data_IF_988608738114
#
_entry.id   IF_988608738114
#
_cell.length_a   1.000
_cell.length_b   1.000
_cell.length_c   1.000
_cell.angle_alpha   90.00
_cell.angle_beta   90.00
_cell.angle_gamma   90.00
#
_symmetry.space_group_name_H-M   'P 1'
#
loop_
_entity.id
_entity.type
_entity.pdbx_description
1 polymer ?
#
# COMPACT_ATOMS: atom_id res chain seq x y z
N UNK A 1 15.26 9.68 -34.65
CA UNK A 1 15.98 9.84 -33.60
C UNK A 1 16.46 8.66 -33.04
N UNK A 2 17.48 8.05 -32.61
CA UNK A 2 17.26 6.64 -31.60
C UNK A 2 17.09 6.96 -29.96
N UNK A 3 16.20 7.39 -29.70
CA UNK A 3 15.56 7.50 -28.25
C UNK A 3 15.84 6.09 -27.34
N UNK A 4 17.59 5.79 -26.77
CA UNK A 4 17.77 5.10 -26.38
C UNK A 4 16.64 4.98 -24.74
N UNK A 5 15.63 3.87 -24.90
CA UNK A 5 14.92 3.53 -23.81
C UNK A 5 15.84 4.11 -22.49
N UNK A 6 15.45 4.02 -21.17
CA UNK A 6 15.66 4.57 -20.39
C UNK A 6 15.61 2.75 -19.85
N UNK A 7 16.85 2.47 -18.92
CA UNK A 7 17.12 1.21 -18.60
C UNK A 7 15.88 0.83 -17.45
N UNK A 8 15.65 -0.61 -17.23
CA UNK A 8 14.55 -1.10 -16.49
C UNK A 8 15.17 -0.55 -14.91
N UNK A 9 16.59 -0.45 -14.73
CA UNK A 9 17.27 -0.11 -13.72
C UNK A 9 16.93 0.82 -13.40
N UNK A 10 16.23 2.03 -13.44
CA UNK A 10 15.54 3.13 -13.32
C UNK A 10 14.16 2.68 -12.18
N UNK A 11 13.79 1.71 -12.54
CA UNK A 11 12.89 1.01 -11.42
C UNK A 11 12.90 0.77 -9.69
N UNK A 12 14.08 0.66 -9.77
CA UNK A 12 14.87 0.35 -8.49
C UNK A 12 14.99 1.88 -7.61
N UNK A 13 14.96 3.55 -8.48
CA UNK A 13 14.99 4.21 -7.96
C UNK A 13 13.58 5.05 -7.80
N UNK A 14 12.83 4.26 -8.39
CA UNK A 14 11.32 4.72 -8.26
C UNK A 14 10.72 4.39 -6.56
N UNK A 15 10.94 3.31 -6.28
CA UNK A 15 10.31 3.70 -4.65
C UNK A 15 11.55 4.66 -3.59
N UNK A 16 12.84 4.57 -4.14
CA UNK A 16 13.58 5.85 -3.40
C UNK A 16 13.13 7.27 -3.86
N UNK A 17 12.38 7.69 -4.94
CA UNK A 17 11.69 9.09 -4.93
C UNK A 17 10.46 8.93 -4.30
N UNK A 18 9.78 7.62 -4.30
CA UNK A 18 8.30 7.82 -3.81
C UNK A 18 8.26 7.88 -2.14
N UNK A 19 9.65 7.33 -1.55
CA UNK A 19 9.20 7.25 -0.03
C UNK A 19 9.92 8.74 0.31
N UNK A 20 11.10 9.27 -0.08
CA UNK A 20 12.17 10.28 -0.01
C UNK A 20 10.97 11.63 -0.21
N UNK A 21 10.71 11.84 -1.54
CA UNK A 21 9.97 12.96 -1.62
C UNK A 21 8.38 12.71 -0.98
N UNK A 22 7.52 12.51 -0.47
CA UNK A 22 6.90 11.71 0.29
C UNK A 22 6.96 12.03 1.53
N UNK A 23 8.27 11.66 2.04
CA UNK A 23 9.04 12.29 3.52
C UNK A 23 9.07 13.39 3.83
N UNK A 24 9.53 13.84 2.68
CA UNK A 24 9.80 15.41 2.76
C UNK A 24 8.87 16.18 2.78
N UNK A 25 7.37 16.03 2.21
CA UNK A 25 6.63 16.62 2.05
C UNK A 25 5.52 16.39 3.50
N UNK A 26 5.76 15.29 3.74
CA UNK A 26 4.91 14.68 5.26
C UNK A 26 5.25 15.93 6.33
N UNK A 27 6.61 15.77 6.24
CA UNK A 27 6.99 16.75 7.32
C UNK A 27 6.44 18.43 6.80
N UNK A 28 6.62 18.69 5.74
CA UNK A 28 6.08 20.05 5.60
C UNK A 28 4.91 20.27 6.08
N UNK A 29 3.85 19.64 5.47
CA UNK A 29 2.43 19.05 6.15
C UNK A 29 2.61 19.02 7.71
N UNK A 30 2.97 18.32 8.36
CA UNK A 30 2.83 18.73 9.23
C UNK A 30 3.57 19.59 10.27
N UNK A 31 4.37 20.46 9.81
CA UNK A 31 4.28 21.58 10.05
C UNK A 31 4.15 22.95 9.95
N UNK A 32 3.01 23.18 8.77
CA UNK A 32 2.30 23.72 8.24
C UNK A 32 1.08 23.80 8.54
N UNK A 33 0.22 22.30 8.83
CA UNK A 33 -1.09 22.35 8.96
C UNK A 33 -1.19 21.10 10.43
N UNK A 34 -2.61 21.62 11.03
CA UNK A 34 -2.81 20.86 12.22
C UNK A 34 -3.16 18.93 11.76
N UNK A 35 -2.18 18.29 12.74
CA UNK A 35 -1.94 17.29 12.53
C UNK A 35 -3.01 16.54 12.03
N UNK A 36 -4.65 16.71 12.14
CA UNK A 36 -6.12 16.40 12.10
C UNK A 36 -6.17 16.35 10.83
N UNK A 37 -5.21 17.27 9.71
CA UNK A 37 -5.76 17.79 8.14
C UNK A 37 -4.29 17.23 7.97
N UNK A 38 -3.03 17.42 8.29
CA UNK A 38 -2.15 17.00 7.49
C UNK A 38 -1.61 16.20 6.93
N UNK A 39 -2.37 14.62 7.37
CA UNK A 39 -2.44 13.72 6.72
C UNK A 39 -3.27 13.48 5.32
N UNK A 40 -4.31 14.50 4.90
CA UNK A 40 -4.64 14.45 3.60
C UNK A 40 -3.65 14.86 2.46
N UNK A 41 -3.19 16.20 2.72
CA UNK A 41 -2.46 16.52 1.68
C UNK A 41 -1.15 15.65 1.43
N UNK A 42 -0.45 14.62 2.56
CA UNK A 42 0.52 14.43 2.26
C UNK A 42 0.06 12.86 1.46
N UNK A 43 -1.32 12.14 1.81
CA UNK A 43 -1.36 11.30 1.25
C UNK A 43 -2.15 11.67 -0.31
N UNK A 44 -2.11 12.79 -0.88
CA UNK A 44 -2.23 13.71 -1.96
C UNK A 44 -1.31 13.15 -2.89
N UNK A 45 -0.21 13.82 -2.29
CA UNK A 45 1.41 13.74 -2.62
C UNK A 45 1.89 12.34 -3.03
N UNK A 46 1.73 11.35 -1.82
CA UNK A 46 1.80 10.09 -2.40
C UNK A 46 1.20 9.10 -3.09
N UNK A 47 0.29 9.62 -3.71
CA UNK A 47 -0.55 9.15 -4.73
C UNK A 47 -0.17 9.75 -6.06
N UNK A 48 0.07 11.51 -6.31
CA UNK A 48 0.35 11.74 -7.32
C UNK A 48 1.87 11.18 -7.66
N UNK A 49 2.72 11.57 -6.28
CA UNK A 49 4.36 10.54 -6.75
C UNK A 49 4.18 9.29 -7.17
N UNK A 50 3.32 8.45 -7.00
CA UNK A 50 2.80 6.96 -7.18
C UNK A 50 2.41 7.01 -9.11
N UNK A 51 1.50 7.72 -9.18
CA UNK A 51 1.24 8.35 -10.58
C UNK A 51 2.07 8.54 -11.51
N UNK A 52 3.08 9.74 -11.13
CA UNK A 52 4.33 9.78 -11.70
C UNK A 52 5.40 8.62 -12.16
N UNK A 53 5.11 8.17 -11.61
CA UNK A 53 6.49 6.98 -11.49
C UNK A 53 5.32 5.72 -12.07
N UNK A 54 4.61 5.60 -12.18
CA UNK A 54 3.84 4.68 -13.05
C UNK A 54 3.44 5.48 -14.54
N UNK A 55 3.06 6.29 -14.50
CA UNK A 55 2.99 6.85 -16.19
C UNK A 55 4.13 7.37 -16.69
N UNK A 56 5.58 7.35 -16.22
CA UNK A 56 6.90 7.53 -16.49
C UNK A 56 6.72 5.74 -17.22
N UNK A 57 6.44 5.21 -16.38
CA UNK A 57 6.58 3.96 -16.66
C UNK A 57 5.93 2.74 -17.65
N UNK A 58 4.84 3.41 -17.89
CA UNK A 58 3.99 3.10 -19.33
C UNK A 58 4.61 3.76 -20.25
N UNK A 59 4.95 4.95 -20.38
CA UNK A 59 5.41 5.82 -21.85
C UNK A 59 6.63 5.35 -21.63
N UNK A 60 7.78 4.94 -20.99
CA UNK A 60 9.10 5.54 -21.39
C UNK A 60 9.66 4.08 -21.22
N UNK A 61 9.22 3.02 -20.45
CA UNK A 61 9.61 1.42 -20.29
C UNK A 61 8.47 0.67 -20.88
N UNK A 62 7.61 0.58 -21.47
CA UNK A 62 6.73 0.18 -22.23
C UNK A 62 5.70 -1.11 -21.23
N UNK A 63 5.89 -0.49 -20.18
CA UNK A 63 4.84 -1.19 -18.72
C UNK A 63 3.46 -1.14 -18.42
N UNK A 64 3.17 -2.04 -19.00
CA UNK A 64 1.54 -2.51 -18.66
C UNK A 64 0.85 -2.71 -17.40
N UNK A 65 0.08 -1.86 -16.95
CA UNK A 65 -0.94 -2.16 -15.48
C UNK A 65 -1.77 -3.19 -16.16
N UNK A 66 -2.10 -4.64 -15.70
CA UNK A 66 -3.75 -5.02 -15.65
C UNK A 66 -4.11 -5.03 -14.81
N UNK A 67 -4.97 -3.54 -14.44
CA UNK A 67 -5.83 -3.44 -13.45
C UNK A 67 -7.26 -3.93 -13.80
N UNK A 68 -7.14 -4.16 -15.16
CA UNK A 68 -8.88 -4.54 -15.73
C UNK A 68 -9.54 -5.82 -15.31
N UNK A 69 -10.90 -5.07 -14.65
CA UNK A 69 -11.74 -6.51 -14.14
C UNK A 69 -11.84 -7.39 -14.59
N UNK A 70 -11.61 -7.50 -16.20
CA UNK A 70 -12.35 -7.99 -16.86
C UNK A 70 -12.53 -9.84 -16.85
N UNK A 71 -11.96 -10.23 -15.70
CA UNK A 71 -11.86 -11.32 -15.63
C UNK A 71 -12.02 -12.40 -14.17
N UNK A 72 -12.93 -11.64 -13.54
CA UNK A 72 -12.87 -12.77 -12.10
C UNK A 72 -13.14 -14.37 -12.33
N UNK A 73 -13.34 -14.22 -13.86
CA UNK A 73 -13.55 -15.91 -13.82
C UNK A 73 -12.56 -16.25 -14.83
N UNK A 74 -11.84 -17.11 -15.06
CA UNK A 74 -12.15 -18.38 -13.82
C UNK A 74 -11.56 -17.92 -12.06
N UNK A 75 -12.24 -18.33 -11.48
CA UNK A 75 -11.98 -17.76 -9.88
C UNK A 75 -10.18 -18.57 -9.85
N UNK A 76 -9.51 -17.95 -8.82
CA UNK A 76 -7.98 -17.97 -8.60
C UNK A 76 -8.21 -19.86 -7.76
N UNK A 77 -7.18 -20.42 -7.98
CA UNK A 77 -7.05 -22.02 -7.18
C UNK A 77 -7.07 -21.40 -6.12
N UNK A 78 -7.96 -22.09 -5.30
CA UNK A 78 -8.30 -22.23 -3.63
C UNK A 78 -6.95 -22.13 -2.99
N UNK A 79 -5.96 -23.00 -2.92
CA UNK A 79 -4.88 -22.66 -2.03
C UNK A 79 -4.18 -21.52 -2.58
N UNK A 80 -4.08 -20.42 -3.52
CA UNK A 80 -3.65 -19.03 -4.27
C UNK A 80 -4.30 -18.33 -3.23
N UNK A 81 -5.60 -18.33 -3.68
CA UNK A 81 -6.35 -17.49 -3.20
C UNK A 81 -6.57 -17.23 -1.59
N UNK A 82 -6.36 -18.39 -1.03
CA UNK A 82 -6.90 -18.46 0.58
C UNK A 82 -5.46 -17.74 1.51
N UNK A 83 -4.30 -18.28 0.62
CA UNK A 83 -2.76 -17.46 1.03
C UNK A 83 -2.62 -16.50 0.83
N UNK A 84 -2.94 -16.26 -0.28
CA UNK A 84 -2.55 -15.15 -1.03
C UNK A 84 -3.14 -13.67 -0.62
N UNK A 85 -4.74 -13.81 -0.54
CA UNK A 85 -6.16 -12.85 -0.77
C UNK A 85 -6.34 -12.93 0.62
N UNK A 86 -7.43 -13.95 1.13
CA UNK A 86 -8.02 -14.06 2.12
C UNK A 86 -7.38 -13.89 4.03
N UNK A 87 -6.21 -14.81 3.94
CA UNK A 87 -5.26 -14.52 5.23
C UNK A 87 -4.64 -13.34 5.46
N UNK A 88 -3.97 -12.45 4.53
CA UNK A 88 -3.50 -11.63 4.24
C UNK A 88 -4.44 -10.15 5.02
N UNK A 89 -5.68 -10.52 4.46
CA UNK A 89 -6.81 -9.59 4.55
C UNK A 89 -7.58 -9.63 5.98
N UNK A 90 -7.20 -10.68 6.31
CA UNK A 90 -8.14 -10.87 7.69
C UNK A 90 -7.01 -10.78 8.81
N UNK A 91 -6.01 -10.37 8.96
CA UNK A 91 -4.46 -10.23 9.92
C UNK A 91 -5.19 -8.63 10.87
N UNK A 92 -5.64 -7.80 10.13
CA UNK A 92 -5.99 -6.69 11.42
C UNK A 92 -7.44 -7.21 11.54
N UNK A 93 -8.26 -8.20 11.24
CA UNK A 93 -9.65 -8.10 11.69
C UNK A 93 -9.72 -8.30 13.59
N UNK A 94 -8.63 -8.57 14.36
CA UNK A 94 -8.69 -8.81 15.71
C UNK A 94 -8.52 -7.08 16.10
N UNK A 95 -8.09 -6.41 15.26
CA UNK A 95 -7.50 -4.90 15.64
C UNK A 95 -9.16 -4.23 15.47
N UNK A 96 -9.97 -4.47 14.23
CA UNK A 96 -11.36 -3.94 14.28
C UNK A 96 -12.34 -4.41 15.35
N UNK A 97 -12.78 -5.78 15.48
CA UNK A 97 -13.55 -6.38 16.59
C UNK A 97 -12.98 -5.52 18.09
N UNK A 98 -12.01 -5.34 18.28
CA UNK A 98 -11.45 -4.85 19.59
C UNK A 98 -11.51 -3.05 19.75
N UNK A 99 -11.47 -2.74 18.48
CA UNK A 99 -11.63 -1.01 18.44
C UNK A 99 -12.76 -0.49 18.09
N UNK A 100 -13.63 -0.80 17.02
CA UNK A 100 -14.44 -0.23 16.15
C UNK A 100 -15.57 0.52 16.80
N UNK A 101 -15.66 0.22 18.14
CA UNK A 101 -16.59 1.41 18.96
C UNK A 101 -15.76 2.37 19.49
N UNK A 102 -14.52 2.34 19.43
CA UNK A 102 -13.82 3.79 19.76
C UNK A 102 -13.92 4.63 18.66
N UNK A 103 -14.07 4.10 17.20
CA UNK A 103 -14.05 4.99 16.05
C UNK A 103 -15.63 5.88 16.23
N UNK A 104 -15.03 7.28 16.42
CA UNK A 104 -16.55 8.29 15.81
C UNK A 104 -17.16 8.03 14.66
N UNK A 105 -18.23 8.03 14.47
CA UNK A 105 -18.72 7.88 13.12
C UNK A 105 -18.36 9.26 11.92
N UNK A 106 -18.02 9.97 12.43
CA UNK A 106 -17.28 11.02 11.63
C UNK A 106 -16.46 10.39 10.84
N UNK A 107 -15.82 9.69 11.47
CA UNK A 107 -14.48 9.14 10.88
C UNK A 107 -14.19 7.62 9.97
N UNK A 108 -16.03 7.12 10.29
CA UNK A 108 -16.54 5.98 8.78
C UNK A 108 -16.29 6.15 7.39
N UNK A 109 -16.74 7.61 7.38
CA UNK A 109 -16.82 8.20 5.72
C UNK A 109 -15.31 8.24 5.10
N UNK A 110 -14.48 8.79 6.23
CA UNK A 110 -13.43 9.13 5.79
C UNK A 110 -12.47 7.32 5.38
N UNK A 111 -12.54 6.83 6.39
CA UNK A 111 -11.99 5.56 6.31
C UNK A 111 -12.63 4.26 4.74
N UNK A 112 -14.11 4.71 4.65
CA UNK A 112 -14.69 4.20 3.45
C UNK A 112 -14.22 4.75 1.96
N UNK A 113 -14.03 6.55 2.05
CA UNK A 113 -12.71 6.95 0.93
C UNK A 113 -11.85 6.43 0.74
N UNK A 114 -10.95 6.59 2.04
CA UNK A 114 -9.32 6.01 1.87
C UNK A 114 -9.53 4.75 1.43
N UNK A 115 -9.97 3.33 2.50
CA UNK A 115 -9.75 2.10 1.41
C UNK A 115 -10.70 1.85 0.19
N UNK A 116 -11.27 2.65 -0.41
CA UNK A 116 -11.36 2.90 -1.70
C UNK A 116 -10.69 3.20 -2.94
N UNK A 117 -10.31 4.24 -2.50
CA UNK A 117 -9.00 4.58 -3.00
C UNK A 117 -7.31 4.26 -3.71
N UNK A 118 -6.92 4.36 -1.59
CA UNK A 118 -5.34 4.05 -1.86
C UNK A 118 -5.40 2.72 -1.91
N UNK A 119 -6.03 1.46 -2.06
CA UNK A 119 -5.44 0.26 -2.69
C UNK A 119 -4.66 0.10 -4.01
N UNK A 120 -6.20 1.45 -4.86
CA UNK A 120 -5.72 1.32 -6.10
C UNK A 120 -4.05 1.99 -6.78
N UNK A 121 -4.04 2.90 -6.27
CA UNK A 121 -2.63 3.24 -5.78
C UNK A 121 -1.58 2.46 -5.62
N UNK A 122 -1.49 1.74 -4.18
CA UNK A 122 -0.42 0.89 -3.78
C UNK A 122 -0.31 -0.18 -4.16
N UNK A 123 -1.43 -1.02 -4.97
CA UNK A 123 -0.88 -2.11 -5.48
C UNK A 123 -0.74 -2.03 -6.73
N UNK A 124 -1.19 -0.98 -7.64
CA UNK A 124 -0.22 -0.23 -8.84
C UNK A 124 1.23 -0.46 -8.93
N UNK A 125 1.68 0.30 -7.99
CA UNK A 125 2.86 0.65 -7.61
C UNK A 125 3.77 -0.63 -7.23
N UNK A 126 3.68 -0.82 -5.86
CA UNK A 126 4.25 -1.88 -5.25
C UNK A 126 3.92 -3.15 -5.90
N UNK A 127 3.03 -3.87 -6.44
CA UNK A 127 2.61 -4.76 -7.43
C UNK A 127 3.18 -4.57 -8.92
N UNK A 128 2.17 -3.79 -9.30
CA UNK A 128 1.63 -4.00 -10.53
C UNK A 128 3.23 -3.47 -11.78
N UNK A 129 4.65 -2.23 -10.55
CA UNK A 129 5.67 -2.02 -11.69
C UNK A 129 6.42 -2.94 -10.61
N UNK A 130 6.30 -3.86 -9.53
CA UNK A 130 8.00 -4.23 -9.24
C UNK A 130 8.28 -5.05 -9.51
N UNK A 131 6.62 -5.80 -10.45
CA UNK A 131 7.03 -7.60 -11.01
C UNK A 131 7.83 -7.30 -12.23
N UNK A 132 8.07 -6.60 -12.84
CA UNK A 132 8.52 -5.47 -13.83
C UNK A 132 10.01 -5.80 -13.55
N UNK A 133 10.24 -6.02 -12.54
CA UNK A 133 12.18 -5.87 -11.33
C UNK A 133 12.84 -6.68 -12.34
N UNK A 134 14.29 -7.03 -13.09
CA UNK A 134 14.87 -7.94 -13.55
C UNK A 134 15.17 -8.78 -12.17
N UNK A 135 14.50 -9.58 -11.48
CA UNK A 135 14.99 -10.29 -10.17
C UNK A 135 14.18 -11.55 -10.13
N UNK A 136 14.75 -12.78 -9.31
CA UNK A 136 14.08 -13.90 -9.17
C UNK A 136 12.60 -13.47 -8.35
N UNK A 137 11.85 -14.60 -8.86
CA UNK A 137 10.60 -14.57 -8.20
C UNK A 137 10.86 -14.66 -6.22
N UNK A 138 11.57 -15.27 -6.23
CA UNK A 138 11.39 -15.24 -4.75
C UNK A 138 11.85 -13.81 -4.26
N UNK A 139 13.14 -13.11 -4.68
CA UNK A 139 13.37 -11.69 -4.43
C UNK A 139 12.79 -11.22 -4.62
N UNK A 140 11.44 -11.21 -5.68
CA UNK A 140 10.03 -10.02 -5.90
C UNK A 140 9.73 -10.05 -4.33
N UNK A 141 9.38 -11.14 -4.15
CA UNK A 141 8.04 -11.36 -2.94
C UNK A 141 9.14 -10.46 -1.79
N UNK A 142 10.10 -10.94 -1.30
CA UNK A 142 10.93 -9.98 -0.26
C UNK A 142 10.78 -8.61 -0.50
N UNK A 143 11.54 -8.22 -1.97
CA UNK A 143 11.55 -6.94 -2.00
C UNK A 143 10.00 -5.97 -2.07
N UNK A 144 8.88 -6.87 -2.25
CA UNK A 144 7.73 -6.24 -2.34
C UNK A 144 7.21 -6.12 -0.52
N UNK A 145 7.58 -7.12 -0.17
CA UNK A 145 7.39 -7.14 1.82
C UNK A 145 8.09 -6.33 2.26
N UNK A 146 9.13 -6.32 1.93
CA UNK A 146 10.39 -5.10 2.97
C UNK A 146 9.91 -3.92 2.55
N UNK A 147 10.28 -3.55 1.57
CA UNK A 147 9.87 -1.90 0.81
C UNK A 147 8.30 -1.35 1.05
N UNK A 148 6.91 -2.57 1.06
CA UNK A 148 6.19 -1.86 1.28
C UNK A 148 5.90 -1.98 2.99
N UNK A 149 6.49 -2.57 4.02
CA UNK A 149 6.66 -2.39 5.45
C UNK A 149 7.51 -1.21 5.66
N UNK A 150 8.22 -1.25 4.82
CA UNK A 150 9.24 0.37 5.58
C UNK A 150 9.04 1.50 4.82
N UNK A 151 7.68 1.64 3.89
CA UNK A 151 7.25 2.69 3.68
C UNK A 151 6.55 2.83 4.63
N UNK A 152 5.27 1.78 5.53
CA UNK A 152 4.46 2.59 6.52
C UNK A 152 5.17 2.75 7.36
N UNK A 153 6.78 2.20 8.06
CA UNK A 153 7.13 2.94 9.15
C UNK A 153 8.20 4.59 8.55
N UNK A 154 8.53 4.45 7.48
CA UNK A 154 9.19 5.83 6.87
C UNK A 154 8.49 6.41 6.94
N UNK A 155 7.00 6.54 6.10
CA UNK A 155 6.25 7.74 6.01
C UNK A 155 5.42 7.94 6.92
N UNK A 156 4.45 6.86 7.67
CA UNK A 156 3.52 7.34 8.14
C UNK A 156 3.81 7.09 10.01
N UNK A 157 5.26 6.62 10.00
CA UNK A 157 5.67 6.53 11.58
C UNK A 157 5.94 8.14 12.02
N UNK A 158 6.31 8.62 11.26
CA UNK A 158 6.27 10.67 11.72
C UNK A 158 4.43 10.92 12.36
N UNK A 159 3.20 10.06 11.96
CA UNK A 159 2.52 10.30 12.92
C UNK A 159 2.48 9.59 13.91
N UNK A 160 1.06 9.29 14.08
CA UNK A 160 0.79 8.65 15.45
C UNK A 160 1.73 7.02 15.66
N UNK A 161 1.67 6.80 14.50
CA UNK A 161 2.25 5.48 14.88
C UNK A 161 3.73 5.25 15.57
N UNK A 162 4.33 6.34 15.75
CA UNK A 162 5.50 6.36 16.75
C UNK A 162 5.62 5.22 17.86
N UNK A 163 4.29 5.06 18.21
CA UNK A 163 4.13 3.94 19.31
C UNK A 163 5.01 2.73 18.84
N UNK A 164 5.42 2.14 19.56
CA UNK A 164 5.99 1.25 18.89
C UNK A 164 5.36 0.10 18.91
N UNK A 165 4.35 -0.21 20.09
CA UNK A 165 2.84 -1.17 20.04
C UNK A 165 1.86 -1.50 18.86
N UNK A 166 2.34 -0.01 18.36
CA UNK A 166 1.21 0.30 17.15
C UNK A 166 2.68 -0.49 16.01
N UNK A 167 3.58 0.19 15.86
CA UNK A 167 4.45 0.58 14.52
C UNK A 167 5.16 -0.93 14.27
N UNK A 168 5.06 -1.84 14.79
CA UNK A 168 5.97 -3.29 15.30
C UNK A 168 4.91 -4.12 14.51
N UNK A 169 3.88 -4.21 15.36
CA UNK A 169 2.54 -5.09 14.48
C UNK A 169 2.33 -4.78 12.96
N UNK A 170 2.11 -2.98 12.99
CA UNK A 170 2.26 -2.26 11.87
C UNK A 170 3.07 -3.06 10.60
N UNK A 171 4.44 -2.90 10.95
CA UNK A 171 5.00 -3.14 9.44
C UNK A 171 5.62 -5.03 9.75
N UNK A 172 5.57 -5.42 10.74
CA UNK A 172 5.28 -7.28 10.86
C UNK A 172 4.21 -7.75 9.26
N UNK A 173 2.66 -7.33 10.01
CA UNK A 173 1.86 -7.53 9.18
C UNK A 173 1.64 -6.95 7.90
N UNK A 174 2.18 -5.73 7.03
CA UNK A 174 2.66 -5.10 6.29
C UNK A 174 3.67 -5.96 5.50
N UNK A 175 4.57 -6.59 5.95
CA UNK A 175 5.53 -7.42 5.27
C UNK A 175 4.68 -8.37 4.70
N UNK A 176 4.31 -9.29 5.71
CA UNK A 176 3.47 -10.59 5.27
C UNK A 176 2.61 -10.42 3.97
N UNK A 177 1.75 -9.24 4.32
CA UNK A 177 0.61 -8.60 2.90
C UNK A 177 1.06 -8.43 2.05
N UNK A 178 2.25 -7.68 1.93
CA UNK A 178 3.37 -7.26 0.48
C UNK A 178 4.02 -8.72 0.18
N UNK A 179 4.59 -9.88 0.66
CA UNK A 179 5.30 -11.08 0.35
C UNK A 179 3.79 -11.55 -0.14
N UNK A 180 2.68 -11.81 0.24
CA UNK A 180 1.21 -12.48 -0.02
C UNK A 180 0.86 -11.69 -1.35
N UNK A 181 0.73 -10.47 -1.08
CA UNK A 181 0.29 -10.36 -2.53
C UNK A 181 1.25 -10.45 -4.14
N UNK A 182 2.49 -10.17 -3.87
CA UNK A 182 3.23 -10.37 -4.73
C UNK A 182 2.96 -11.81 -5.32
N UNK A 183 3.38 -12.74 -4.28
CA UNK A 183 3.23 -13.88 -4.56
C UNK A 183 1.97 -14.51 -5.41
N UNK A 184 0.92 -13.93 -4.49
CA UNK A 184 -0.51 -14.14 -5.49
C UNK A 184 -0.14 -13.53 -6.88
N UNK A 185 0.23 -12.13 -6.93
CA UNK A 185 0.25 -11.58 -8.29
C UNK A 185 1.23 -11.80 -9.59
N UNK A 186 1.91 -12.77 -8.63
CA UNK A 186 3.41 -13.29 -9.49
C UNK A 186 2.52 -14.87 -10.42
N UNK A 187 1.70 -15.30 -9.70
CA UNK A 187 1.24 -16.57 -9.75
C UNK A 187 -0.32 -16.16 -11.11
N UNK A 188 -1.39 -15.12 -10.77
CA UNK A 188 -2.89 -14.96 -11.24
C UNK A 188 -2.54 -14.01 -12.12
N UNK A 189 -1.53 -12.76 -11.94
CA UNK A 189 -1.26 -11.84 -12.93
C UNK A 189 -2.86 -11.08 -13.01
N UNK A 190 -3.08 -11.22 -11.95
CA UNK A 190 -4.70 -10.13 -11.73
C UNK A 190 -4.89 -8.86 -10.68
N UNK A 191 -4.24 -7.92 -10.49
CA UNK A 191 -4.08 -7.02 -9.62
C UNK A 191 -5.44 -6.81 -8.73
N UNK A 192 -6.37 -7.10 -9.33
CA UNK A 192 -7.90 -6.68 -8.94
C UNK A 192 -7.92 -7.63 -7.20
N UNK A 193 -7.18 -9.21 -7.03
CA UNK A 193 -6.84 -9.37 -5.58
C UNK A 193 -6.81 -8.68 -4.60
N UNK A 194 -5.48 -8.25 -5.08
CA UNK A 194 -4.63 -7.82 -3.93
C UNK A 194 -5.24 -6.26 -3.64
N UNK A 195 -5.81 -5.89 -4.48
CA UNK A 195 -6.87 -4.93 -3.99
C UNK A 195 -8.31 -4.59 -3.59
N UNK A 196 -8.70 -5.77 -4.02
CA UNK A 196 -9.96 -6.33 -2.52
C UNK A 196 -8.96 -6.73 -1.92
N UNK A 197 -8.20 -7.29 -1.41
CA UNK A 197 -7.48 -8.15 0.11
C UNK A 197 -7.40 -6.48 0.84
N UNK A 198 -6.74 -5.68 -0.19
CA UNK A 198 -6.50 -4.54 0.86
C UNK A 198 -7.44 -3.58 0.92
N UNK A 199 -8.41 -3.38 0.11
CA UNK A 199 -9.46 -2.37 0.88
C UNK A 199 -10.01 -2.83 2.24
N UNK A 200 -10.35 -4.44 2.12
CA UNK A 200 -10.91 -5.10 3.49
C UNK A 200 -9.62 -4.64 4.58
N UNK A 201 -8.31 -4.76 4.31
CA UNK A 201 -7.30 -3.96 5.07
C UNK A 201 -7.41 -2.97 5.41
N UNK A 202 -7.73 -1.75 5.17
CA UNK A 202 -7.60 -0.55 5.40
C UNK A 202 -9.19 -0.49 6.21
N UNK A 203 -10.33 -1.03 6.09
CA UNK A 203 -11.49 -1.06 7.23
C UNK A 203 -11.28 -1.60 8.05
N UNK A 204 -10.61 -3.21 8.32
CA UNK A 204 -10.53 -3.48 9.53
C UNK A 204 -9.07 -2.83 10.03
N UNK A 205 -8.08 -2.71 9.49
CA UNK A 205 -6.99 -1.49 10.18
C UNK A 205 -7.37 0.09 10.97
N UNK A 206 -9.44 0.40 10.68
CA UNK A 206 -9.29 1.94 10.67
C UNK A 206 -8.45 2.55 10.39
N UNK A 207 -7.69 2.62 9.56
CA UNK A 207 -6.58 3.10 8.71
C UNK A 207 -6.75 4.68 9.50
N UNK A 208 -7.60 5.22 9.17
CA UNK A 208 -7.81 6.71 9.68
C UNK A 208 -8.16 6.97 11.03
N UNK A 209 -8.81 6.24 11.81
CA UNK A 209 -8.61 6.34 13.28
C UNK A 209 -7.46 6.06 13.63
N UNK A 210 -6.21 5.36 13.08
CA UNK A 210 -5.38 5.68 13.33
C UNK A 210 -4.57 6.71 13.05
N UNK A 211 -4.54 7.45 11.90
CA UNK A 211 -3.67 8.45 11.11
C UNK A 211 -4.18 10.06 12.28
N UNK A 212 -6.11 9.78 12.73
CA UNK A 212 -6.50 10.83 13.49
C UNK A 212 -6.09 10.74 14.90
N UNK A 213 -5.05 9.57 15.57
CA UNK A 213 -4.31 9.58 16.40
C UNK A 213 -5.57 9.17 18.14
N UNK A 214 -6.76 8.43 17.45
CA UNK A 214 -7.27 8.28 18.56
C UNK A 214 -6.82 7.00 19.98
N UNK A 215 -7.29 7.02 20.59
CA UNK A 215 -6.75 5.97 21.04
C UNK A 215 -7.42 5.12 21.43
N UNK A 216 -7.27 4.13 20.64
CA UNK A 216 -7.97 2.65 20.50
C UNK A 216 -7.08 1.51 21.98
N UNK A 217 -8.54 1.16 22.44
CA UNK A 217 -8.69 0.62 23.72
C UNK A 217 -7.33 -0.64 24.33
N UNK A 218 -6.53 -0.93 22.83
CA UNK A 218 -6.02 -2.50 23.02
C UNK A 218 -4.65 -1.94 21.92
N UNK A 219 -3.93 -0.24 22.33
CA UNK A 219 -2.75 -0.41 21.31
C UNK A 219 -1.61 -0.03 23.22
#
# INVERSE_FOLDING_TARGET
MNSTLPSHRILYAMPLFVLIFTRLVIELCAHLLPMRLSWIPSFGIYYASIELCVWFAKKNLGITLDIARSKLNPFPKFKLFLFGIIIPALIPFGVFISNYQAVPLSSVAYIFVFAAINPFFEESFWRGMFINLPISPMQLNLVSGALFSFSHYFLWGAYWLANPRILIPTCVTTFIMGYCWMWFYQKDKRLIYPIMSHIVVDIFNLSIAVFLGLRLANT
#
